data_IF_933887868207
#
_entry.id   IF_933887868207
#
_cell.length_a   1.000
_cell.length_b   1.000
_cell.length_c   1.000
_cell.angle_alpha   90.00
_cell.angle_beta   90.00
_cell.angle_gamma   90.00
#
_symmetry.space_group_name_H-M   'P 1'
#
loop_
_entity.id
_entity.type
_entity.pdbx_description
1 polymer ?
#
# COMPACT_ATOMS: atom_id res chain seq x y z
N UNK A 1 22.49 -20.03 -14.22
CA UNK A 1 23.31 -19.10 -15.08
C UNK A 1 22.11 -18.09 -16.25
N UNK A 2 22.36 -16.87 -15.58
CA UNK A 2 23.27 -16.13 -15.12
C UNK A 2 23.10 -14.84 -13.98
N UNK A 3 22.97 -14.80 -13.13
CA UNK A 3 22.98 -14.06 -12.20
C UNK A 3 23.55 -12.40 -11.97
N UNK A 4 23.39 -11.28 -12.66
CA UNK A 4 23.85 -9.90 -12.57
C UNK A 4 23.70 -9.77 -11.00
N UNK A 5 24.92 -9.54 -10.73
CA UNK A 5 25.68 -8.97 -9.50
C UNK A 5 25.21 -6.93 -9.62
N UNK A 6 24.31 -6.67 -8.43
CA UNK A 6 24.78 -5.09 -8.61
C UNK A 6 24.47 -4.89 -6.94
N UNK A 7 25.39 -4.58 -6.22
CA UNK A 7 25.72 -3.88 -4.62
C UNK A 7 24.85 -2.75 -5.08
N UNK A 8 24.09 -2.62 -3.45
CA UNK A 8 23.88 -1.42 -3.31
C UNK A 8 23.53 -1.73 -1.45
N UNK A 9 24.05 -0.49 -0.65
CA UNK A 9 24.28 -1.01 0.65
C UNK A 9 23.35 -0.31 1.72
N UNK A 10 22.92 -1.23 2.61
CA UNK A 10 21.63 -0.88 3.56
C UNK A 10 22.21 0.78 4.45
N UNK A 11 20.98 1.61 3.70
CA UNK A 11 20.97 2.53 4.62
C UNK A 11 19.99 3.78 3.36
N UNK A 12 18.92 3.63 3.00
CA UNK A 12 17.74 4.87 2.54
C UNK A 12 16.61 4.15 2.73
N UNK A 13 15.83 4.29 3.57
CA UNK A 13 14.37 4.62 3.91
C UNK A 13 14.33 5.29 3.77
N UNK A 14 12.90 5.39 2.59
CA UNK A 14 12.64 7.01 2.09
C UNK A 14 12.93 7.64 1.31
N UNK A 15 12.23 7.73 -0.06
CA UNK A 15 12.71 8.58 -1.42
C UNK A 15 14.11 8.35 -2.16
N UNK A 16 13.75 8.04 -3.23
CA UNK A 16 14.30 8.51 -4.47
C UNK A 16 13.83 8.14 -5.97
N UNK A 17 13.34 9.02 -6.71
CA UNK A 17 12.94 8.81 -8.16
C UNK A 17 13.87 8.23 -9.06
N UNK A 18 13.80 7.23 -10.06
CA UNK A 18 14.20 7.12 -12.05
C UNK A 18 15.82 6.46 -11.51
N UNK A 19 15.42 5.79 -12.07
CA UNK A 19 16.23 5.47 -13.21
C UNK A 19 16.44 3.76 -14.12
N UNK A 20 15.60 3.78 -15.05
CA UNK A 20 15.57 2.52 -15.96
C UNK A 20 16.16 3.60 -17.38
N UNK A 21 16.78 2.94 -18.13
CA UNK A 21 17.58 4.13 -19.18
C UNK A 21 16.69 3.74 -20.41
N UNK A 22 16.17 4.71 -21.04
CA UNK A 22 16.08 4.15 -22.59
C UNK A 22 14.68 3.37 -23.26
N UNK A 23 13.86 4.36 -23.96
CA UNK A 23 13.44 4.82 -24.07
C UNK A 23 12.26 5.02 -25.39
N UNK A 24 10.70 6.08 -24.49
CA UNK A 24 10.51 6.69 -25.86
C UNK A 24 9.16 7.85 -25.01
N UNK A 25 9.13 9.12 -24.69
CA UNK A 25 8.26 9.35 -24.98
C UNK A 25 7.02 9.27 -23.81
N UNK A 26 7.09 10.22 -22.66
CA UNK A 26 5.71 11.30 -22.33
C UNK A 26 6.26 11.64 -21.10
N UNK A 27 6.82 13.07 -21.77
CA UNK A 27 6.79 14.00 -20.65
C UNK A 27 5.57 15.17 -20.66
N UNK A 28 4.82 14.42 -19.84
CA UNK A 28 3.76 14.86 -19.22
C UNK A 28 3.87 15.50 -17.60
N UNK A 29 4.36 16.90 -17.37
CA UNK A 29 3.97 17.66 -16.06
C UNK A 29 2.20 18.32 -16.26
N UNK A 30 1.56 17.80 -15.71
CA UNK A 30 1.01 18.63 -14.18
C UNK A 30 0.35 17.83 -13.18
N UNK A 31 1.13 17.72 -11.95
CA UNK A 31 0.52 16.76 -10.91
C UNK A 31 1.10 17.84 -9.86
N UNK A 32 0.31 19.31 -9.43
CA UNK A 32 0.29 19.56 -8.48
C UNK A 32 -0.50 19.90 -7.67
N UNK A 33 -2.02 18.80 -7.81
CA UNK A 33 -3.17 18.41 -7.06
C UNK A 33 -2.67 17.44 -6.20
N UNK A 34 -2.18 16.58 -6.35
CA UNK A 34 -1.83 15.19 -5.56
C UNK A 34 -0.63 15.94 -4.49
N UNK A 35 0.07 16.70 -4.68
CA UNK A 35 1.15 17.03 -3.51
C UNK A 35 0.32 18.06 -2.24
N UNK A 36 -0.50 18.67 -2.95
CA UNK A 36 -1.20 19.33 -1.56
C UNK A 36 -1.89 18.38 -1.07
N UNK A 37 -2.42 17.40 -1.32
CA UNK A 37 -3.24 16.31 -0.16
C UNK A 37 -1.55 15.47 0.14
N UNK A 38 -1.31 15.08 -0.44
CA UNK A 38 0.52 14.64 0.31
C UNK A 38 0.88 15.08 1.72
N UNK A 39 0.80 16.71 1.67
CA UNK A 39 1.50 17.41 2.37
C UNK A 39 0.44 17.68 3.62
N UNK A 40 -0.62 17.06 3.30
CA UNK A 40 -1.86 16.92 4.67
C UNK A 40 -2.05 15.95 5.04
N UNK A 41 -1.74 14.51 4.40
CA UNK A 41 -1.51 13.22 4.62
C UNK A 41 -0.19 13.22 5.71
N UNK A 42 0.81 13.81 4.78
CA UNK A 42 1.94 13.47 5.92
C UNK A 42 1.76 14.09 7.16
N UNK A 43 1.45 15.65 7.31
CA UNK A 43 0.87 15.94 8.69
C UNK A 43 -0.49 15.28 9.67
N UNK A 44 -1.01 14.20 9.03
CA UNK A 44 -2.28 13.54 9.54
C UNK A 44 -3.32 14.46 9.96
N UNK A 45 -3.34 15.73 8.69
CA UNK A 45 -4.17 17.02 9.30
C UNK A 45 -5.74 16.75 8.45
N UNK A 46 -6.41 16.39 9.23
CA UNK A 46 -8.13 15.42 8.77
C UNK A 46 -8.23 16.82 8.24
N UNK A 47 -9.04 17.65 8.83
CA UNK A 47 -9.45 18.58 7.93
C UNK A 47 -9.03 19.61 6.92
N UNK A 48 -7.77 19.49 6.85
CA UNK A 48 -7.26 19.84 5.88
C UNK A 48 -7.39 18.96 4.35
N UNK A 49 -6.88 17.61 4.78
CA UNK A 49 -6.86 16.93 4.09
C UNK A 49 -8.54 16.00 3.27
N UNK A 50 -9.70 16.25 4.16
CA UNK A 50 -10.60 16.35 3.65
C UNK A 50 -11.46 16.89 3.05
N UNK A 51 -11.13 18.48 3.07
CA UNK A 51 -11.02 19.75 2.37
C UNK A 51 -10.34 19.38 0.96
N UNK A 52 -9.03 19.06 0.82
CA UNK A 52 -8.53 19.14 -0.48
C UNK A 52 -9.32 17.86 -1.25
N UNK A 53 -9.55 16.99 -0.63
CA UNK A 53 -10.33 15.63 -1.22
C UNK A 53 -11.56 15.95 -1.90
N UNK A 54 -12.64 16.85 -1.13
CA UNK A 54 -13.35 16.94 -1.57
C UNK A 54 -13.63 18.46 -2.89
N UNK A 55 -12.39 19.08 -2.57
CA UNK A 55 -12.16 20.07 -3.40
C UNK A 55 -12.12 19.41 -4.59
N UNK A 56 -10.72 18.22 -4.81
CA UNK A 56 -10.54 17.78 -6.13
C UNK A 56 -11.61 16.75 -6.84
N UNK A 57 -12.61 16.14 -6.04
CA UNK A 57 -13.49 15.77 -6.45
C UNK A 57 -14.62 16.34 -7.26
N UNK A 58 -14.86 17.81 -6.55
CA UNK A 58 -15.43 19.03 -7.15
C UNK A 58 -14.94 19.13 -8.70
N UNK A 59 -13.88 19.13 -8.73
CA UNK A 59 -13.28 19.78 -9.78
C UNK A 59 -13.43 19.28 -11.11
N UNK A 60 -12.91 17.50 -10.46
CA UNK A 60 -12.53 17.05 -11.72
C UNK A 60 -13.47 16.94 -12.86
N UNK A 61 -13.20 17.54 -14.26
CA UNK A 61 -13.80 17.53 -15.58
C UNK A 61 -14.56 16.21 -15.61
N UNK A 62 -15.81 15.88 -15.93
CA UNK A 62 -15.70 14.63 -16.49
C UNK A 62 -15.56 14.07 -17.71
N UNK A 63 -15.05 15.08 -18.70
CA UNK A 63 -14.26 14.39 -19.81
C UNK A 63 -12.91 14.11 -19.69
N UNK A 64 -11.73 14.50 -18.23
CA UNK A 64 -10.76 14.33 -18.16
C UNK A 64 -9.97 12.98 -18.09
N UNK A 65 -9.33 12.01 -18.36
CA UNK A 65 -9.23 11.14 -18.62
C UNK A 65 -8.11 10.88 -17.55
N UNK A 66 -7.36 11.80 -17.14
CA UNK A 66 -5.78 11.61 -16.14
C UNK A 66 -6.67 12.59 -14.92
N UNK A 67 -7.92 13.20 -14.66
CA UNK A 67 -8.35 13.93 -13.72
C UNK A 67 -8.63 13.52 -12.42
N UNK A 68 -9.26 12.11 -12.29
CA UNK A 68 -10.09 11.54 -10.92
C UNK A 68 -8.37 11.04 -10.01
N UNK A 69 -8.64 11.87 -8.56
CA UNK A 69 -7.99 11.08 -7.59
C UNK A 69 -7.74 10.04 -7.44
N UNK A 70 -7.01 9.19 -7.45
CA UNK A 70 -6.79 7.31 -7.42
C UNK A 70 -6.21 7.42 -6.07
N UNK A 71 -7.47 6.19 -6.06
CA UNK A 71 -7.55 5.89 -4.40
C UNK A 71 -6.29 5.20 -3.63
N UNK A 72 -5.33 4.31 -4.95
CA UNK A 72 -4.33 3.70 -4.66
C UNK A 72 -3.29 4.12 -3.93
N UNK A 73 -3.55 5.77 -4.84
CA UNK A 73 -2.09 6.80 -4.16
C UNK A 73 -2.58 7.34 -2.99
N UNK A 74 -3.62 7.61 -3.20
CA UNK A 74 -3.97 7.83 -1.10
C UNK A 74 -3.95 7.31 -0.44
N UNK A 75 -4.27 5.87 -0.85
CA UNK A 75 -3.92 4.90 0.72
C UNK A 75 -2.66 4.49 0.24
N UNK A 76 -2.06 4.69 -0.17
CA UNK A 76 -0.25 4.44 -0.14
C UNK A 76 0.08 5.46 0.51
N UNK A 77 0.14 6.82 0.31
CA UNK A 77 0.38 8.13 1.33
C UNK A 77 0.25 7.34 2.53
N UNK A 78 -1.02 7.42 2.26
CA UNK A 78 -1.71 7.34 4.29
C UNK A 78 -0.90 6.45 4.72
N UNK A 79 -0.60 5.14 4.23
CA UNK A 79 0.65 4.05 4.67
C UNK A 79 1.69 4.99 4.67
N UNK A 80 2.48 5.25 4.47
CA UNK A 80 3.81 5.40 3.69
C UNK A 80 4.18 6.68 4.93
N UNK A 81 3.13 7.11 5.39
CA UNK A 81 3.07 8.51 6.80
C UNK A 81 2.14 7.78 8.36
N UNK A 82 2.10 6.36 8.16
CA UNK A 82 1.34 6.28 9.46
C UNK A 82 0.38 7.54 9.62
N UNK A 83 -0.90 7.52 8.87
CA UNK A 83 -1.42 8.99 8.79
C UNK A 83 -2.88 8.30 9.27
N UNK A 84 -2.68 7.50 10.45
CA UNK A 84 -4.51 6.85 10.55
C UNK A 84 -5.12 7.71 10.84
N UNK A 85 -5.19 8.87 11.27
CA UNK A 85 -6.44 9.81 11.00
C UNK A 85 -6.75 10.47 10.53
N UNK A 86 -6.37 10.26 8.92
CA UNK A 86 -6.47 10.62 7.69
C UNK A 86 -7.17 9.38 7.24
N UNK A 87 -6.38 7.93 7.52
CA UNK A 87 -6.95 6.65 6.79
C UNK A 87 -9.00 6.32 7.58
N UNK A 88 -8.87 7.05 9.04
CA UNK A 88 -10.32 7.11 9.46
C UNK A 88 -11.22 7.91 8.88
N UNK A 89 -10.73 9.13 8.42
CA UNK A 89 -11.31 9.62 7.46
C UNK A 89 -12.01 9.74 6.24
N UNK A 90 -10.87 9.00 5.71
CA UNK A 90 -11.23 8.02 4.09
C UNK A 90 -12.14 6.79 4.57
N UNK A 91 -12.26 6.30 5.22
CA UNK A 91 -12.67 4.78 5.07
C UNK A 91 -14.82 5.16 6.10
N UNK A 92 -14.73 5.79 7.17
CA UNK A 92 -15.77 6.48 8.00
C UNK A 92 -16.49 7.33 7.10
N UNK A 93 -16.11 7.82 5.35
CA UNK A 93 -16.40 8.23 4.53
C UNK A 93 -16.85 10.00 5.21
N UNK A 94 -15.64 10.39 5.81
CA UNK A 94 -15.48 11.92 5.77
C UNK A 94 -15.26 12.69 4.45
N UNK A 95 -14.84 11.87 3.79
CA UNK A 95 -14.11 11.94 2.28
C UNK A 95 -15.59 11.48 1.58
N UNK A 96 -15.50 12.23 0.47
CA UNK A 96 -16.84 12.15 -0.84
C UNK A 96 -15.99 10.77 -1.37
N UNK A 97 -14.74 10.48 -1.30
CA UNK A 97 -13.91 9.34 -2.31
C UNK A 97 -14.24 7.91 -1.92
N UNK A 98 -14.10 7.35 -0.48
CA UNK A 98 -14.44 6.14 -0.54
C UNK A 98 -15.49 5.97 1.17
N UNK A 99 -16.38 5.12 1.50
CA UNK A 99 -16.88 5.09 2.71
C UNK A 99 -16.50 3.10 3.19
N UNK A 100 -15.72 2.80 3.00
CA UNK A 100 -15.78 0.92 3.02
C UNK A 100 -14.25 0.80 2.91
N UNK A 101 -13.98 0.15 3.79
CA UNK A 101 -12.19 -0.48 4.19
C UNK A 101 -12.02 -1.74 3.09
N UNK A 102 -13.22 -1.82 2.85
CA UNK A 102 -13.49 -3.27 2.00
C UNK A 102 -13.27 -2.78 -0.07
N UNK A 103 -13.12 -2.10 0.13
CA UNK A 103 -13.23 -1.25 -1.15
C UNK A 103 -12.14 -1.78 -2.29
N UNK A 104 -12.28 -1.98 -3.49
CA UNK A 104 -11.28 -2.61 -4.64
C UNK A 104 -10.56 -1.28 -5.26
N UNK A 105 -9.21 -1.40 -5.38
CA UNK A 105 -8.95 -0.39 -6.13
C UNK A 105 -8.66 -0.34 -7.42
N UNK A 106 -8.40 0.53 -8.61
CA UNK A 106 -8.11 0.21 -9.92
C UNK A 106 -6.90 -0.47 -10.36
N UNK A 107 -6.08 -1.04 -9.19
CA UNK A 107 -5.26 -1.80 -9.65
C UNK A 107 -5.70 -3.60 -8.63
N UNK A 108 -6.73 -3.61 -8.35
CA UNK A 108 -7.37 -4.84 -8.21
C UNK A 108 -7.27 -4.90 -6.70
N UNK A 109 -6.06 -4.41 -5.70
CA UNK A 109 -5.82 -4.52 -4.70
C UNK A 109 -6.83 -3.76 -3.55
N UNK A 110 -7.55 -4.38 -1.86
CA UNK A 110 -8.21 -3.95 -1.23
C UNK A 110 -6.81 -2.79 -0.32
N UNK A 111 -7.35 -2.01 0.59
CA UNK A 111 -6.55 -1.32 1.50
C UNK A 111 -5.87 -2.24 2.35
N UNK A 112 -6.32 -3.41 2.69
CA UNK A 112 -5.41 -4.47 3.79
C UNK A 112 -4.14 -5.27 3.09
N UNK A 113 -4.51 -4.88 1.89
CA UNK A 113 -3.53 -5.63 1.04
C UNK A 113 -2.17 -4.66 0.97
N UNK A 114 -2.55 -2.90 0.68
CA UNK A 114 -1.44 -2.59 1.02
C UNK A 114 -0.82 -2.25 2.40
N UNK A 115 -1.71 -2.70 2.93
CA UNK A 115 -1.08 -2.59 4.60
C UNK A 115 -0.27 -3.21 4.72
N UNK A 116 -0.85 -4.52 4.48
CA UNK A 116 0.28 -5.91 4.94
C UNK A 116 1.47 -6.00 3.87
N UNK A 117 1.44 -5.58 2.86
CA UNK A 117 2.62 -5.02 1.94
C UNK A 117 3.74 -4.07 2.62
N UNK A 118 3.08 -3.18 3.43
CA UNK A 118 4.02 -2.08 3.78
C UNK A 118 4.49 -3.06 5.45
N UNK A 119 3.79 -3.95 5.59
CA UNK A 119 4.31 -4.36 7.09
C UNK A 119 4.31 -3.53 8.44
N UNK A 120 3.60 -2.43 8.19
CA UNK A 120 3.10 -1.45 9.53
C UNK A 120 1.92 -2.29 10.39
N UNK A 121 2.47 -2.66 11.49
CA UNK A 121 1.63 -2.98 12.45
C UNK A 121 -0.01 -2.49 12.87
N UNK A 122 0.70 -1.26 13.13
CA UNK A 122 -0.38 0.17 13.20
C UNK A 122 -1.45 0.50 12.15
N UNK A 123 -1.12 0.13 10.97
CA UNK A 123 -1.85 0.56 9.56
C UNK A 123 -2.68 -0.57 9.86
N UNK A 124 -2.05 -1.75 9.97
CA UNK A 124 -2.93 -3.11 9.53
C UNK A 124 -3.98 -2.90 10.92
N UNK A 125 -3.68 -2.66 12.08
CA UNK A 125 -4.44 -3.37 13.05
C UNK A 125 -5.46 -1.59 12.59
N UNK A 126 -5.07 -0.77 12.77
CA UNK A 126 -6.26 0.17 12.31
C UNK A 126 -7.46 0.21 10.89
N UNK A 127 -6.73 -0.34 10.10
CA UNK A 127 -8.02 -0.94 8.96
C UNK A 127 -8.45 -2.36 9.28
N UNK A 128 -8.18 -2.90 10.47
CA UNK A 128 -9.19 -4.13 10.87
C UNK A 128 -9.89 -3.71 11.82
N UNK A 129 -10.12 -2.86 12.35
CA UNK A 129 -11.13 -2.15 13.37
C UNK A 129 -11.81 -1.14 12.50
N UNK A 130 -11.68 -0.93 11.92
CA UNK A 130 -12.30 0.15 10.44
C UNK A 130 -13.35 -1.01 9.50
N UNK A 131 -12.79 -2.33 9.73
CA UNK A 131 -13.81 -3.73 9.40
C UNK A 131 -13.65 -3.39 8.49
N UNK A 132 -12.27 -3.48 7.76
CA UNK A 132 -11.75 -4.24 6.91
C UNK A 132 -10.84 -5.77 6.97
N UNK A 133 -11.53 -6.71 5.76
CA UNK A 133 -11.81 -8.05 5.61
C UNK A 133 -10.34 -8.58 5.79
N UNK A 134 -9.75 -9.49 6.35
CA UNK A 134 -8.46 -10.30 6.90
C UNK A 134 -8.33 -11.32 5.69
N UNK A 135 -9.74 -11.92 5.09
CA UNK A 135 -9.61 -12.97 3.93
C UNK A 135 -9.81 -12.73 2.87
N UNK A 136 -10.19 -11.64 2.28
CA UNK A 136 -10.05 -11.08 0.91
C UNK A 136 -9.12 -11.45 -0.02
N UNK A 137 -9.50 -12.14 -1.28
CA UNK A 137 -8.59 -12.27 -2.29
C UNK A 137 -8.26 -11.05 -3.45
N UNK A 138 -6.96 -10.70 -3.09
CA UNK A 138 -6.39 -10.07 -4.19
C UNK A 138 -6.84 -10.21 -5.72
N UNK A 139 -7.56 -9.35 -6.23
CA UNK A 139 -7.82 -9.28 -7.91
C UNK A 139 -6.67 -9.27 -8.63
N UNK A 140 -5.88 -8.08 -8.30
CA UNK A 140 -4.27 -8.13 -9.36
C UNK A 140 -4.56 -7.96 -10.42
N UNK A 141 -5.07 -7.09 -10.88
CA UNK A 141 -5.12 -7.28 -12.48
C UNK A 141 -3.69 -7.34 -13.42
N UNK A 142 -2.76 -6.59 -12.91
CA UNK A 142 -1.44 -7.02 -13.12
C UNK A 142 -0.69 -8.70 -13.25
N UNK A 143 -1.35 -9.82 -12.29
CA UNK A 143 -1.15 -11.09 -12.74
C UNK A 143 -0.22 -11.51 -11.70
N UNK A 144 0.15 -11.13 -10.90
CA UNK A 144 1.64 -11.15 -9.84
C UNK A 144 1.23 -11.55 -8.05
N UNK A 145 -0.35 -11.01 -8.10
CA UNK A 145 -0.48 -11.26 -6.65
C UNK A 145 -1.70 -11.57 -6.71
N UNK A 146 -2.65 -12.20 -7.66
CA UNK A 146 -4.10 -13.29 -7.82
C UNK A 146 -3.85 -13.67 -6.76
N UNK A 147 -5.64 -13.53 -6.15
CA UNK A 147 -5.54 -14.89 -5.00
C UNK A 147 -4.66 -14.80 -4.31
N UNK A 148 -4.11 -13.93 -3.43
CA UNK A 148 -3.30 -14.20 -2.20
C UNK A 148 -3.94 -13.15 -1.05
N UNK A 149 -4.40 -13.86 -0.29
CA UNK A 149 -4.96 -12.81 1.04
C UNK A 149 -3.96 -11.69 1.64
N UNK A 150 -4.68 -11.34 2.55
CA UNK A 150 -3.79 -9.78 2.99
C UNK A 150 -2.58 -10.60 3.70
N UNK A 151 -2.61 -11.57 4.56
CA UNK A 151 -2.02 -12.60 5.31
C UNK A 151 -0.74 -13.08 4.10
N UNK A 152 -1.07 -13.65 3.51
CA UNK A 152 0.32 -14.14 2.46
C UNK A 152 0.76 -13.30 1.61
N UNK A 153 0.35 -11.76 1.40
CA UNK A 153 0.79 -10.70 0.88
C UNK A 153 1.94 -9.92 1.55
N UNK A 154 1.48 -9.92 3.28
CA UNK A 154 2.54 -9.56 4.53
C UNK A 154 3.76 -10.94 4.15
N UNK A 155 3.26 -12.40 4.17
CA UNK A 155 4.35 -13.36 3.95
C UNK A 155 5.38 -12.88 3.21
N UNK A 156 4.93 -13.06 1.91
CA UNK A 156 5.21 -12.69 0.21
C UNK A 156 6.50 -11.45 0.84
N UNK A 157 5.57 -10.32 1.00
CA UNK A 157 6.65 -9.44 1.29
C UNK A 157 7.72 -9.44 2.24
N UNK A 158 7.83 -10.08 3.49
CA UNK A 158 8.63 -10.25 4.46
C UNK A 158 9.50 -11.15 3.95
N UNK A 159 9.26 -12.06 2.75
CA UNK A 159 10.23 -13.14 2.24
C UNK A 159 11.11 -12.55 1.51
N UNK A 160 10.46 -11.08 0.24
CA UNK A 160 11.05 -10.73 -0.26
C UNK A 160 12.05 -9.60 -0.08
N UNK A 161 11.70 -8.90 1.28
CA UNK A 161 12.69 -8.20 1.39
C UNK A 161 13.54 -8.90 2.85
N UNK A 162 13.95 -10.23 3.25
CA UNK A 162 14.49 -10.87 3.80
C UNK A 162 15.37 -11.89 2.73
N UNK A 163 16.08 -11.27 2.09
CA UNK A 163 17.17 -12.47 1.03
C UNK A 163 17.71 -13.45 1.73
N UNK A 164 17.69 -13.58 3.39
CA UNK A 164 18.31 -15.38 3.43
C UNK A 164 17.19 -15.97 3.60
N UNK A 165 15.84 -15.80 3.03
CA UNK A 165 15.09 -16.59 3.00
C UNK A 165 14.79 -17.00 0.70
N UNK A 166 15.73 -17.06 0.17
CA UNK A 166 15.30 -17.19 -1.14
C UNK A 166 15.02 -18.81 -1.58
N UNK A 167 14.75 -19.35 -1.19
CA UNK A 167 13.75 -20.24 -1.38
C UNK A 167 13.11 -20.87 -0.78
N UNK A 168 11.72 -20.05 -1.14
CA UNK A 168 10.56 -20.48 -1.04
C UNK A 168 9.93 -20.57 -2.08
N UNK A 169 8.70 -21.41 -2.04
CA UNK A 169 7.97 -22.14 -2.53
C UNK A 169 6.32 -22.32 -1.33
N UNK A 170 5.29 -21.80 -2.09
CA UNK A 170 3.89 -21.71 -1.17
C UNK A 170 3.42 -23.33 -0.33
N UNK A 171 4.35 -24.10 -1.38
CA UNK A 171 4.24 -25.53 -0.40
C UNK A 171 4.98 -26.65 -0.01
N UNK A 172 6.36 -25.39 0.75
CA UNK A 172 6.97 -25.49 1.86
C UNK A 172 6.74 -25.14 3.16
N UNK A 173 6.18 -25.53 3.87
CA UNK A 173 5.98 -25.58 5.26
C UNK A 173 5.92 -24.40 5.89
N UNK A 174 4.76 -24.43 7.18
CA UNK A 174 4.67 -24.08 8.10
C UNK A 174 5.68 -23.57 9.43
N UNK A 175 6.74 -24.75 9.36
CA UNK A 175 8.05 -24.19 9.76
C UNK A 175 9.20 -23.23 9.58
N UNK A 176 8.61 -22.63 8.02
CA UNK A 176 9.43 -21.50 7.80
C UNK A 176 8.37 -20.11 8.13
N UNK A 177 7.26 -20.40 8.04
CA UNK A 177 6.11 -19.61 8.89
C UNK A 177 6.71 -19.14 10.35
N UNK A 178 6.47 -20.58 11.09
CA UNK A 178 7.01 -20.34 12.82
C UNK A 178 8.14 -19.41 13.14
N UNK A 179 9.65 -19.93 12.10
CA UNK A 179 10.78 -19.08 11.95
C UNK A 179 10.48 -17.43 11.88
N UNK A 180 9.34 -17.18 10.81
CA UNK A 180 8.98 -15.90 10.47
C UNK A 180 8.56 -15.36 11.83
N UNK A 181 7.49 -16.41 12.02
CA UNK A 181 6.48 -15.74 13.43
C UNK A 181 7.69 -15.36 14.62
N UNK A 182 8.75 -16.00 14.69
CA UNK A 182 9.68 -15.95 15.48
C UNK A 182 10.71 -14.60 15.31
N UNK A 183 10.45 -13.83 14.51
CA UNK A 183 11.57 -12.80 14.17
C UNK A 183 10.80 -11.59 14.92
N UNK A 184 11.52 -10.79 15.69
CA UNK A 184 10.80 -9.61 16.66
C UNK A 184 10.01 -8.40 15.86
N UNK A 185 10.40 -8.44 14.26
CA UNK A 185 10.11 -7.10 13.93
C UNK A 185 8.79 -7.29 12.31
N UNK A 186 8.30 -9.25 12.93
CA UNK A 186 7.53 -10.06 11.75
C UNK A 186 6.31 -10.34 12.68
N UNK A 187 6.60 -10.71 14.02
CA UNK A 187 5.85 -11.12 14.69
C UNK A 187 5.13 -10.63 14.92
N UNK A 188 4.65 -8.94 14.97
CA UNK A 188 3.34 -8.11 15.29
C UNK A 188 2.41 -8.22 14.19
N UNK A 189 2.93 -7.40 12.85
CA UNK A 189 2.72 -7.36 11.44
C UNK A 189 1.43 -8.83 11.47
N UNK A 190 2.14 -10.16 11.45
CA UNK A 190 1.50 -11.21 11.04
C UNK A 190 0.63 -11.75 11.78
N UNK A 191 0.66 -11.38 13.74
CA UNK A 191 -0.33 -11.90 14.38
C UNK A 191 -1.36 -11.14 14.00
N UNK A 192 -1.33 -10.02 13.89
CA UNK A 192 -2.47 -9.23 13.36
C UNK A 192 -3.53 -9.47 12.39
N UNK A 193 -2.50 -10.01 11.19
CA UNK A 193 -3.39 -10.79 10.08
C UNK A 193 -4.03 -12.36 10.64
N UNK A 194 -3.60 -12.84 11.84
CA UNK A 194 -4.49 -14.31 12.16
C UNK A 194 -5.26 -14.53 12.54
N UNK A 195 -5.98 -13.21 12.55
CA UNK A 195 -8.01 -13.10 13.24
C UNK A 195 -9.02 -13.52 12.13
#
# INVERSE_FOLDING_TARGET
MLCVRSELNVMNFCFIVGLSLGGLDELHVIDDGFSDIEDTIKGDKVDEFVQRVDFQLSEANPCAIDGELDLAQVIKCIISHDAVRCATALFQGKTKLVKDANVVTKNGYYPLHYAAKSLSPSIIEHFLELGARPDVLCLDYGGKDVGLTPLVMALKTAICNNKAVLDWSPSECIFKLIFLLCLPELVHALSILLI
#
